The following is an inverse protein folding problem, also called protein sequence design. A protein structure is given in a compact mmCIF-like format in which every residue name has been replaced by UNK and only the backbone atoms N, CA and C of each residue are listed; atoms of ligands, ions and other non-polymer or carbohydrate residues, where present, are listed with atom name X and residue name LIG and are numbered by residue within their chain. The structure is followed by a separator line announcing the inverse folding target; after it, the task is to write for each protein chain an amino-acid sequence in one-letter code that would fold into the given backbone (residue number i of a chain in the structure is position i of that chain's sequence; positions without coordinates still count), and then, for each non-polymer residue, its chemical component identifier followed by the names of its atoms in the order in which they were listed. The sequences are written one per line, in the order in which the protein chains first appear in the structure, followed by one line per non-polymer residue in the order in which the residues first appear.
data_IF_401963000610
#
_entry.id   IF_401963000610
#
_cell.length_a   1.000
_cell.length_b   1.000
_cell.length_c   1.000
_cell.angle_alpha   90.00
_cell.angle_beta   90.00
_cell.angle_gamma   90.00
#
_symmetry.space_group_name_H-M   'P 1'
#
loop_
_entity.id
_entity.type
_entity.pdbx_description
1 polymer ?
#
# COMPACT_ATOMS: atom_id res chain seq x y z
N UNK A 1 4.29 16.38 7.67
CA UNK A 1 3.99 17.85 7.95
C UNK A 1 4.87 18.82 9.01
N UNK A 2 5.46 18.44 9.73
CA UNK A 2 6.22 19.28 10.41
C UNK A 2 6.95 20.05 9.71
N UNK A 3 7.96 19.23 8.37
CA UNK A 3 9.11 19.41 7.14
C UNK A 3 8.37 21.11 6.78
N UNK A 4 7.48 20.76 6.36
CA UNK A 4 6.73 21.56 5.39
C UNK A 4 5.97 22.99 6.08
N UNK A 5 5.64 22.53 7.99
CA UNK A 5 5.08 23.58 8.55
C UNK A 5 6.66 24.77 8.83
N UNK A 6 7.61 23.69 8.74
CA UNK A 6 9.19 24.71 9.23
C UNK A 6 8.98 25.21 8.04
N UNK A 7 9.54 24.36 6.71
CA UNK A 7 9.59 25.69 5.83
C UNK A 7 8.53 26.57 5.20
N UNK A 8 7.22 26.49 5.79
CA UNK A 8 6.34 27.63 5.27
C UNK A 8 6.10 28.53 7.00
N UNK A 9 7.02 28.29 7.53
CA UNK A 9 7.28 29.01 9.07
C UNK A 9 5.75 29.12 9.18
N UNK A 10 5.08 28.08 9.87
CA UNK A 10 3.41 28.44 9.97
C UNK A 10 3.54 27.88 11.76
N UNK A 11 3.25 28.66 12.39
CA UNK A 11 3.06 28.70 13.96
C UNK A 11 2.06 27.37 14.03
N UNK A 12 2.25 26.74 15.21
CA UNK A 12 1.04 25.72 15.48
C UNK A 12 0.42 26.61 15.82
N UNK A 13 0.19 28.26 16.59
CA UNK A 13 -1.31 28.95 17.10
C UNK A 13 -1.90 29.13 15.79
N UNK A 14 -1.24 29.17 14.72
CA UNK A 14 -2.30 29.66 13.81
C UNK A 14 -3.30 28.44 13.40
N UNK A 15 -3.04 27.33 13.25
CA UNK A 15 -4.21 25.96 13.25
C UNK A 15 -4.31 25.73 12.31
N UNK A 16 -3.37 25.95 11.50
CA UNK A 16 -3.56 25.45 10.07
C UNK A 16 -3.58 24.44 9.73
N UNK A 17 -5.01 23.86 8.71
CA UNK A 17 -5.64 22.52 8.45
C UNK A 17 -3.97 21.96 7.26
N UNK A 18 -3.90 20.60 7.98
CA UNK A 18 -2.94 19.55 6.86
C UNK A 18 -3.33 19.85 5.77
N UNK A 19 -4.71 19.90 5.18
CA UNK A 19 -4.82 20.12 3.83
C UNK A 19 -4.39 21.11 3.25
N UNK A 20 -4.24 22.19 3.82
CA UNK A 20 -3.89 23.67 3.25
C UNK A 20 -2.35 23.82 3.40
N UNK A 21 -1.70 23.29 4.10
CA UNK A 21 0.00 23.25 4.27
C UNK A 21 0.03 22.38 3.14
N UNK A 22 -0.53 21.21 2.81
CA UNK A 22 -0.22 20.76 1.11
C UNK A 22 -0.66 21.36 0.29
N UNK A 23 -1.35 21.97 0.39
CA UNK A 23 -1.75 22.79 -1.34
C UNK A 23 -0.45 23.90 -0.89
N UNK A 24 -0.15 24.57 -0.17
CA UNK A 24 0.86 25.77 0.11
C UNK A 24 2.40 25.10 -0.52
N UNK A 25 2.12 23.76 -0.66
CA UNK A 25 3.48 22.68 -0.93
C UNK A 25 3.32 22.09 -2.67
N UNK A 26 2.14 22.49 -3.58
CA UNK A 26 1.42 21.95 -4.26
C UNK A 26 1.41 20.31 -4.55
N UNK A 27 1.34 19.66 -3.10
CA UNK A 27 1.20 18.21 -2.75
C UNK A 27 -0.36 18.24 -2.44
N UNK A 28 -0.92 18.75 -3.41
CA UNK A 28 -2.96 18.77 -3.08
C UNK A 28 -2.90 16.90 -3.37
N UNK A 29 -2.83 16.28 -4.35
CA UNK A 29 -2.56 15.05 -3.98
C UNK A 29 -1.54 14.08 -3.92
N UNK A 30 -2.04 13.22 -2.74
CA UNK A 30 -1.53 12.17 -1.95
C UNK A 30 -0.53 11.39 -2.87
N UNK A 31 0.72 12.10 -3.82
CA UNK A 31 1.50 11.70 -4.37
C UNK A 31 2.26 10.46 -4.36
N UNK A 32 2.65 10.80 -2.72
CA UNK A 32 3.46 9.20 -2.29
C UNK A 32 2.85 8.30 -1.80
N UNK A 33 1.46 8.33 -1.81
CA UNK A 33 0.46 7.21 -1.25
C UNK A 33 0.11 6.41 -2.56
N UNK A 34 -0.09 7.19 -3.74
CA UNK A 34 -0.59 6.74 -5.16
C UNK A 34 0.78 5.80 -5.51
N UNK A 35 1.82 6.16 -4.91
CA UNK A 35 3.35 5.83 -5.40
C UNK A 35 3.97 4.42 -4.69
N UNK A 36 3.07 4.23 -3.18
CA UNK A 36 3.19 3.15 -2.52
C UNK A 36 2.37 2.22 -2.51
N UNK A 37 1.33 2.40 -2.73
CA UNK A 37 0.29 1.55 -4.15
C UNK A 37 0.48 1.01 -4.99
N UNK A 38 1.06 2.10 -5.95
CA UNK A 38 1.90 1.38 -7.03
C UNK A 38 3.08 0.62 -7.03
N UNK A 39 4.04 1.03 -5.84
CA UNK A 39 4.86 0.13 -5.92
C UNK A 39 4.96 -1.53 -4.98
N UNK A 40 3.77 -1.04 -4.15
CA UNK A 40 3.77 -2.43 -3.20
C UNK A 40 2.78 -3.78 -4.18
N UNK A 41 1.59 -3.03 -5.20
CA UNK A 41 1.55 -4.09 -6.05
C UNK A 41 2.07 -4.46 -7.43
N UNK A 42 3.27 -3.78 -7.77
CA UNK A 42 4.06 -4.29 -8.45
C UNK A 42 4.85 -5.25 -7.86
N UNK A 43 5.36 -4.77 -7.03
CA UNK A 43 6.37 -6.50 -6.04
C UNK A 43 5.24 -7.24 -6.07
N UNK A 44 4.35 -7.37 -5.79
CA UNK A 44 3.40 -8.89 -5.96
C UNK A 44 3.63 -9.46 -7.08
N UNK A 45 3.30 -8.39 -8.24
CA UNK A 45 3.88 -9.39 -9.41
C UNK A 45 5.20 -9.94 -9.91
N UNK A 46 6.02 -8.81 -9.23
CA UNK A 46 7.31 -9.64 -9.11
C UNK A 46 7.88 -10.71 -8.24
N UNK A 47 6.82 -10.73 -7.36
CA UNK A 47 7.15 -12.47 -6.66
C UNK A 47 6.27 -13.19 -7.26
N UNK A 48 5.47 -13.24 -7.73
CA UNK A 48 4.54 -14.29 -8.42
C UNK A 48 5.51 -14.47 -10.00
N UNK A 49 5.98 -13.38 -10.94
CA UNK A 49 6.47 -14.12 -11.83
C UNK A 49 8.40 -14.33 -11.63
N UNK A 50 9.03 -14.23 -10.34
CA UNK A 50 9.93 -14.59 -10.58
C UNK A 50 10.68 -15.44 -9.79
N UNK A 51 11.40 -16.31 -10.55
CA UNK A 51 12.04 -17.50 -9.85
C UNK A 51 12.75 -17.15 -8.56
N UNK A 52 13.49 -16.36 -8.34
CA UNK A 52 14.22 -16.29 -7.32
C UNK A 52 13.27 -15.72 -6.11
N UNK A 53 11.94 -15.65 -6.08
CA UNK A 53 10.85 -15.23 -5.12
C UNK A 53 10.22 -16.91 -4.73
N UNK A 54 10.60 -18.09 -4.69
CA UNK A 54 10.17 -19.22 -4.21
C UNK A 54 9.09 -19.37 -3.18
N UNK A 55 9.81 -18.80 -2.37
CA UNK A 55 10.06 -18.82 -0.80
C UNK A 55 8.61 -18.00 -0.55
N UNK A 56 9.34 -16.28 -1.06
CA UNK A 56 7.65 -15.53 -1.29
C UNK A 56 6.13 -16.12 -1.53
N UNK A 57 6.35 -16.15 -2.70
CA UNK A 57 5.41 -17.56 -3.11
C UNK A 57 4.66 -18.64 -2.49
N UNK A 58 5.34 -19.14 -1.57
CA UNK A 58 5.19 -20.07 -0.42
C UNK A 58 4.84 -19.93 0.52
N UNK A 59 5.31 -18.28 0.99
CA UNK A 59 4.91 -17.87 2.04
C UNK A 59 2.95 -17.23 1.85
N UNK A 60 3.27 -16.75 0.54
CA UNK A 60 1.70 -16.20 0.12
C UNK A 60 0.63 -17.40 -0.48
N UNK A 61 1.40 -18.25 -0.81
CA UNK A 61 0.02 -19.35 -1.20
C UNK A 61 -0.48 -20.08 -0.10
N UNK A 62 0.33 -20.44 0.52
CA UNK A 62 0.35 -21.46 2.08
C UNK A 62 -0.60 -20.60 2.90
N UNK A 63 -1.97 -21.51 3.17
CA UNK A 63 -2.90 -21.30 3.92
C UNK A 63 -2.34 -22.42 5.54
N UNK A 64 -1.85 -21.40 6.31
CA UNK A 64 -1.79 -22.02 7.57
C UNK A 64 -2.67 -22.48 8.14
N UNK A 65 -3.18 -23.57 9.03
CA UNK A 65 -4.10 -23.89 9.80
C UNK A 65 -4.31 -22.99 10.95
N UNK A 66 -5.73 -22.72 11.35
CA UNK A 66 -6.00 -21.57 12.35
C UNK A 66 -6.28 -19.99 12.42
N UNK A 67 -6.25 -19.52 13.34
CA UNK A 67 -6.50 -18.05 12.92
C UNK A 67 -5.76 -17.11 13.82
N UNK A 68 -5.60 -15.78 13.54
CA UNK A 68 -4.53 -14.79 13.95
C UNK A 68 -4.85 -14.82 15.13
N UNK A 69 -3.77 -14.62 16.21
CA UNK A 69 -4.11 -14.62 17.80
C UNK A 69 -4.77 -12.86 17.89
N UNK A 70 -5.19 -12.76 18.95
CA UNK A 70 -5.52 -11.71 19.48
C UNK A 70 -4.24 -10.89 19.39
N UNK A 71 -4.38 -9.43 19.13
CA UNK A 71 -2.92 -8.42 19.63
C UNK A 71 -2.38 -8.17 18.04
N UNK A 72 -2.22 -9.55 17.24
CA UNK A 72 -1.64 -9.05 15.76
C UNK A 72 -2.24 -8.32 14.84
N UNK A 73 -1.51 -7.44 14.43
CA UNK A 73 -1.92 -6.21 13.63
C UNK A 73 -2.90 -7.12 12.87
N UNK A 74 -4.09 -6.51 12.29
CA UNK A 74 -5.00 -7.26 11.24
C UNK A 74 -4.46 -7.00 9.94
N UNK A 75 -3.74 -5.44 9.68
CA UNK A 75 -3.34 -5.44 8.52
C UNK A 75 -2.41 -5.90 8.15
N UNK A 76 -2.22 -6.87 6.97
CA UNK A 76 -0.83 -7.22 6.07
C UNK A 76 -1.04 -6.99 5.02
N UNK A 77 0.67 -7.07 4.34
CA UNK A 77 0.79 -6.57 3.31
C UNK A 77 -0.63 -7.01 1.74
N UNK A 78 -0.70 -8.36 1.96
CA UNK A 78 -1.99 -8.59 1.31
C UNK A 78 -2.85 -8.16 0.81
N UNK A 79 -3.37 -7.77 3.20
CA UNK A 79 -5.18 -7.15 2.38
C UNK A 79 -5.08 -5.82 2.56
N UNK A 80 -4.06 -5.05 2.24
CA UNK A 80 -3.93 -3.94 1.72
C UNK A 80 -3.71 -4.20 0.01
N UNK A 81 -3.18 -4.84 -0.28
CA UNK A 81 -3.17 -4.81 -1.52
C UNK A 81 -4.73 -5.43 -2.26
N UNK A 82 -5.19 -6.19 -1.67
CA UNK A 82 -7.24 -6.52 -2.07
C UNK A 82 -8.02 -5.41 -1.79
N UNK A 83 -7.85 -4.49 -0.43
CA UNK A 83 -8.34 -3.46 -0.58
C UNK A 83 -7.97 -2.56 -1.51
N UNK A 84 -6.85 -2.56 -2.37
CA UNK A 84 -6.49 -1.10 -3.06
C UNK A 84 -6.82 -1.49 -4.50
N UNK A 85 -7.14 -2.93 -4.23
CA UNK A 85 -7.28 -3.24 -6.38
C UNK A 85 -9.05 -3.94 -6.31
N UNK A 86 -9.79 -3.99 -4.81
CA UNK A 86 -10.94 -4.69 -5.14
C UNK A 86 -11.29 -5.66 -5.36
N UNK A 87 -10.04 -6.32 -5.19
CA UNK A 87 -9.42 -8.16 -5.66
C UNK A 87 -9.55 -8.72 -4.42
N UNK A 88 -10.81 -9.22 -3.77
CA UNK A 88 -10.58 -10.11 -2.98
C UNK A 88 -10.30 -12.15 -2.98
N UNK A 89 -10.71 -12.10 -4.04
CA UNK A 89 -10.35 -13.24 -4.17
C UNK A 89 -8.63 -13.93 -4.25
N UNK A 90 -8.21 -14.78 -3.80
CA UNK A 90 -6.24 -14.76 -4.11
C UNK A 90 -6.04 -15.45 -5.66
N UNK A 91 -7.21 -16.25 -6.12
CA UNK A 91 -6.83 -16.72 -7.47
C UNK A 91 -7.07 -15.94 -8.74
N UNK A 92 -7.86 -15.02 -8.16
CA UNK A 92 -7.92 -13.70 -8.98
C UNK A 92 -6.89 -12.81 -8.98
N UNK A 93 -6.98 -12.49 -7.92
CA UNK A 93 -5.69 -11.47 -7.51
C UNK A 93 -4.03 -12.44 -8.22
N UNK A 94 -3.94 -13.53 -7.91
CA UNK A 94 -2.39 -14.11 -8.33
C UNK A 94 -2.77 -14.27 -10.09
N UNK A 95 -3.53 -14.56 -10.88
CA UNK A 95 -3.72 -14.09 -12.23
C UNK A 95 -3.55 -13.04 -12.47
N UNK A 96 -4.13 -11.66 -12.27
CA UNK A 96 -4.10 -10.48 -12.64
C UNK A 96 -3.11 -10.17 -12.68
N UNK A 97 -2.00 -10.44 -10.99
CA UNK A 97 -0.64 -10.15 -10.74
C UNK A 97 0.40 -11.02 -11.67
N UNK A 98 0.22 -12.11 -12.44
CA UNK A 98 0.83 -12.43 -13.27
C UNK A 98 0.70 -11.59 -14.41
N UNK A 99 -0.15 -11.23 -15.09
CA UNK A 99 -0.78 -10.68 -16.14
C UNK A 99 -0.37 -9.01 -16.42
N UNK A 100 0.22 -8.63 -15.46
CA UNK A 100 0.39 -7.31 -15.01
C UNK A 100 -1.15 -6.12 -15.36
N UNK A 101 -1.90 -6.51 -14.67
CA UNK A 101 -3.47 -6.06 -14.93
C UNK A 101 -3.70 -5.18 -13.82
N UNK A 102 -3.26 -5.64 -12.71
CA UNK A 102 -3.75 -5.31 -11.08
C UNK A 102 -3.71 -3.92 -11.33
N UNK A 103 -3.93 -3.03 -10.63
CA UNK A 103 -4.25 -1.08 -10.46
C UNK A 103 -4.91 -1.07 -9.11
N UNK A 104 -4.01 0.06 -8.67
CA UNK A 104 -5.26 0.48 -7.79
C UNK A 104 -6.51 1.08 -7.99
N UNK A 105 -7.39 0.87 -7.40
CA UNK A 105 -8.46 2.06 -7.11
C UNK A 105 -8.57 2.90 -6.63
#
# INVERSE_FOLDING_TARGET
MWCLRRMFRISWVQRVRNTEVLCRAGLEDRQLFKDVKRRKIGYLGHVFRGDRYAFQRLVLEGKIEGRRGIGRKQLSWLRDIRRWTGIHDFATLKAGAIERTLHAV
#
